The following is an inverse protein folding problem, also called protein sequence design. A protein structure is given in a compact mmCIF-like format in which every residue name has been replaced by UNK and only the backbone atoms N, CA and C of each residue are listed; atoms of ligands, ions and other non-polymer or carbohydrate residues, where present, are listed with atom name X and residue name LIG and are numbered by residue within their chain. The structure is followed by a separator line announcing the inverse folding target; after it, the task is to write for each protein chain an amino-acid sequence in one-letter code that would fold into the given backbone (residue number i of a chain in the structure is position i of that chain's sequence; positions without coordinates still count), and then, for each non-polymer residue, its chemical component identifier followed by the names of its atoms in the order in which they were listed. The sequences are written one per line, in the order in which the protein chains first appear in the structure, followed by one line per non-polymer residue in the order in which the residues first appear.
data_IF_672053697121
#
_entry.id   IF_672053697121
#
_cell.length_a   1.000
_cell.length_b   1.000
_cell.length_c   1.000
_cell.angle_alpha   90.00
_cell.angle_beta   90.00
_cell.angle_gamma   90.00
#
_symmetry.space_group_name_H-M   'P 1'
#
loop_
_entity.id
_entity.type
_entity.pdbx_description
1 polymer ?
#
# COMPACT_ATOMS: atom_id res chain seq x y z
N UNK A 1 24.98 -7.80 15.12
CA UNK A 1 24.12 -8.60 14.99
C UNK A 1 23.15 -9.17 15.02
N UNK A 2 22.08 -8.45 14.26
CA UNK A 2 20.60 -8.45 15.16
C UNK A 2 19.79 -10.20 14.61
N UNK A 3 18.91 -10.79 15.19
CA UNK A 3 18.48 -11.81 15.40
C UNK A 3 17.71 -12.25 14.33
N UNK A 4 17.58 -11.48 13.51
CA UNK A 4 16.69 -10.90 12.35
C UNK A 4 17.10 -11.63 11.36
N UNK A 5 18.96 -11.40 10.92
CA UNK A 5 19.43 -11.78 10.21
C UNK A 5 20.07 -13.41 10.30
N UNK A 6 20.31 -13.59 11.29
CA UNK A 6 20.31 -15.51 11.04
C UNK A 6 19.37 -16.33 11.08
N UNK A 7 18.14 -15.59 11.35
CA UNK A 7 16.99 -15.87 10.91
C UNK A 7 16.59 -16.68 8.99
N UNK A 8 16.91 -15.43 8.24
CA UNK A 8 17.19 -15.42 6.58
C UNK A 8 18.14 -16.32 6.36
N UNK A 9 19.41 -16.25 7.25
CA UNK A 9 20.40 -17.36 6.63
C UNK A 9 20.31 -18.86 6.68
N UNK A 10 19.81 -19.24 7.70
CA UNK A 10 18.87 -20.61 7.95
C UNK A 10 18.24 -21.43 6.82
N UNK A 11 17.20 -20.15 6.42
CA UNK A 11 16.05 -20.64 5.70
C UNK A 11 16.78 -21.05 3.95
N UNK A 12 18.48 -20.04 3.69
CA UNK A 12 18.31 -20.64 2.86
C UNK A 12 19.92 -21.68 2.50
N UNK A 13 20.20 -22.46 3.56
CA UNK A 13 21.08 -23.48 3.26
C UNK A 13 20.74 -24.62 3.14
N UNK A 14 19.51 -25.23 3.31
CA UNK A 14 18.65 -26.35 3.23
C UNK A 14 17.60 -26.68 1.90
N UNK A 15 17.73 -26.01 1.35
CA UNK A 15 17.12 -26.31 -0.18
C UNK A 15 18.10 -26.41 -1.29
N UNK A 16 18.19 -27.98 -1.10
CA UNK A 16 19.27 -27.66 -2.79
C UNK A 16 18.42 -27.20 -4.43
N UNK A 17 19.53 -27.21 -5.10
CA UNK A 17 19.21 -26.86 -6.29
C UNK A 17 17.54 -27.35 -7.02
N UNK A 18 16.88 -26.66 -7.00
CA UNK A 18 15.56 -27.04 -8.11
C UNK A 18 14.70 -25.09 -7.43
N UNK A 19 14.81 -24.70 -8.53
CA UNK A 19 14.44 -23.15 -9.06
C UNK A 19 12.90 -23.26 -9.18
N UNK A 20 12.77 -23.09 -7.65
CA UNK A 20 11.00 -22.81 -7.05
C UNK A 20 10.83 -21.36 -7.03
N UNK A 21 10.13 -20.87 -8.42
CA UNK A 21 9.91 -19.57 -8.88
C UNK A 21 9.18 -19.30 -7.46
N UNK A 22 9.17 -17.57 -7.01
CA UNK A 22 8.09 -17.35 -6.03
C UNK A 22 6.60 -17.27 -6.30
N UNK A 23 6.43 -17.86 -7.44
CA UNK A 23 4.85 -18.29 -8.51
C UNK A 23 4.42 -19.49 -7.64
N UNK A 24 5.28 -20.48 -7.08
CA UNK A 24 4.58 -22.01 -6.37
C UNK A 24 3.64 -21.66 -5.27
N UNK A 25 3.81 -20.72 -4.77
CA UNK A 25 3.30 -20.39 -3.36
C UNK A 25 1.92 -19.64 -3.34
N UNK A 26 1.95 -19.15 -5.22
CA UNK A 26 0.49 -18.07 -5.47
C UNK A 26 -0.26 -19.42 -5.78
N UNK A 27 -0.33 -19.97 -6.45
CA UNK A 27 -1.26 -21.33 -7.06
C UNK A 27 -2.29 -21.72 -6.85
N UNK A 28 -3.57 -21.44 -7.48
CA UNK A 28 -4.74 -21.52 -7.27
C UNK A 28 -5.39 -22.95 -6.85
N UNK A 29 -6.18 -23.21 -6.05
CA UNK A 29 -6.31 -25.09 -5.36
C UNK A 29 -6.78 -25.24 -7.15
N UNK A 30 -6.54 -26.51 -6.79
CA UNK A 30 -7.02 -27.27 -7.94
C UNK A 30 -8.48 -27.02 -8.95
N UNK A 31 -9.53 -26.51 -8.09
CA UNK A 31 -10.58 -26.55 -8.74
C UNK A 31 -10.51 -24.96 -8.67
N UNK A 32 -9.47 -24.27 -8.93
CA UNK A 32 -9.54 -22.74 -9.73
C UNK A 32 -9.71 -21.93 -8.53
N UNK A 33 -10.40 -22.07 -7.22
CA UNK A 33 -10.48 -20.98 -6.66
C UNK A 33 -9.61 -20.12 -6.12
N UNK A 34 -9.96 -19.16 -5.10
CA UNK A 34 -8.86 -18.09 -4.66
C UNK A 34 -7.86 -18.40 -3.48
N UNK A 35 -6.62 -19.12 -4.00
CA UNK A 35 -5.89 -19.45 -2.31
C UNK A 35 -5.99 -18.43 -0.96
N UNK A 36 -6.99 -18.78 -0.29
CA UNK A 36 -6.97 -17.40 0.95
C UNK A 36 -5.81 -17.67 2.02
N UNK A 37 -5.14 -18.72 1.88
CA UNK A 37 -3.65 -19.15 2.82
C UNK A 37 -2.78 -18.51 2.31
N UNK A 38 -3.10 -18.13 0.99
CA UNK A 38 -1.54 -16.93 0.86
C UNK A 38 -1.81 -15.60 1.39
N UNK A 39 -0.56 -15.29 1.39
CA UNK A 39 -0.09 -13.88 2.56
C UNK A 39 -0.68 -12.77 1.69
N UNK A 40 -0.92 -12.67 0.65
CA UNK A 40 -0.99 -11.59 0.07
C UNK A 40 -2.47 -11.48 0.02
N UNK A 41 -3.09 -12.68 -0.67
CA UNK A 41 -4.91 -12.70 -0.80
C UNK A 41 -5.57 -12.07 0.42
N UNK A 42 -4.59 -12.88 2.12
CA UNK A 42 -5.64 -12.70 3.10
C UNK A 42 -5.10 -11.65 3.71
N UNK A 43 -3.93 -10.81 3.71
CA UNK A 43 -3.71 -9.24 3.97
C UNK A 43 -4.26 -8.39 3.36
N UNK A 44 -4.91 -8.50 2.08
CA UNK A 44 -5.81 -7.36 1.37
C UNK A 44 -7.80 -7.49 1.89
N UNK A 45 -7.70 -8.39 2.66
CA UNK A 45 -9.04 -8.62 3.21
C UNK A 45 -9.47 -7.75 4.32
N UNK A 46 -9.06 -6.15 4.01
CA UNK A 46 -9.43 -4.50 5.01
C UNK A 46 -10.65 -5.13 5.63
N UNK A 47 -11.29 -5.20 5.50
CA UNK A 47 -12.82 -5.07 6.13
C UNK A 47 -12.38 -6.37 7.62
N UNK A 48 -11.65 -7.23 7.52
CA UNK A 48 -11.82 -8.12 8.10
C UNK A 48 -10.39 -7.72 9.40
N UNK A 49 -9.89 -6.56 8.93
CA UNK A 49 -8.30 -6.37 10.08
C UNK A 49 -9.38 -4.82 10.42
N UNK A 50 -10.07 -4.28 9.91
CA UNK A 50 -10.21 -3.27 10.57
C UNK A 50 -11.01 -3.16 11.63
N UNK A 51 -12.58 -4.16 10.98
CA UNK A 51 -13.03 -4.37 12.86
C UNK A 51 -12.54 -5.44 13.78
N UNK A 52 -11.56 -5.48 13.92
CA UNK A 52 -10.95 -5.75 15.23
C UNK A 52 -10.08 -4.52 15.63
N UNK A 53 -9.78 -3.44 15.14
CA UNK A 53 -9.23 -1.62 15.32
C UNK A 53 -10.55 -1.25 16.29
N UNK A 54 -12.06 -1.45 14.98
CA UNK A 54 -13.17 -0.97 15.46
C UNK A 54 -13.48 -1.56 17.00
N UNK A 55 -13.20 -2.56 16.74
CA UNK A 55 -13.94 -3.29 18.35
C UNK A 55 -13.35 -2.77 19.58
N UNK A 56 -12.32 -1.85 19.57
CA UNK A 56 -11.65 -1.14 20.70
C UNK A 56 -11.41 0.63 20.39
N UNK A 57 -11.40 0.95 19.19
CA UNK A 57 -11.27 2.21 19.04
C UNK A 57 -12.63 2.48 17.98
N UNK A 58 -12.99 3.75 18.63
CA UNK A 58 -14.20 4.53 17.39
C UNK A 58 -13.71 5.05 16.48
N UNK A 59 -14.53 4.94 15.15
CA UNK A 59 -14.33 5.61 13.78
C UNK A 59 -13.37 6.42 14.01
N UNK A 60 -13.56 7.31 14.51
CA UNK A 60 -13.47 9.15 14.57
C UNK A 60 -11.89 8.82 14.97
N UNK A 61 -11.05 7.62 15.39
CA UNK A 61 -9.72 7.62 15.80
C UNK A 61 -9.16 7.06 14.76
N UNK A 62 -9.69 6.80 13.25
CA UNK A 62 -8.99 5.99 12.39
C UNK A 62 -9.13 6.74 11.49
N UNK A 63 -8.33 7.10 10.59
CA UNK A 63 -8.23 8.05 9.46
C UNK A 63 -7.95 7.20 8.36
N UNK A 64 -8.55 6.85 7.30
CA UNK A 64 -8.08 5.61 6.27
C UNK A 64 -7.92 6.42 5.32
N UNK A 65 -6.75 6.56 4.34
CA UNK A 65 -6.38 7.21 3.21
C UNK A 65 -6.15 6.83 2.00
N UNK A 66 -6.98 7.08 1.27
CA UNK A 66 -7.23 6.73 -0.20
C UNK A 66 -5.86 6.63 -1.18
N UNK A 67 -5.03 5.54 -1.17
CA UNK A 67 -3.61 5.56 -1.45
C UNK A 67 -3.92 5.61 -3.17
N UNK A 68 -4.80 5.77 -3.68
CA UNK A 68 -4.83 5.53 -5.06
C UNK A 68 -4.98 7.21 -5.83
N UNK A 69 -5.51 7.57 -4.58
CA UNK A 69 -5.75 9.15 -4.41
C UNK A 69 -4.44 9.88 -3.87
N UNK A 70 -3.30 9.39 -3.35
CA UNK A 70 -2.38 9.98 -1.95
C UNK A 70 -1.53 9.77 -4.15
N UNK A 71 -1.76 8.89 -4.23
CA UNK A 71 -0.47 8.54 -5.80
C UNK A 71 -0.61 9.99 -6.62
N UNK A 72 -1.80 10.11 -6.98
CA UNK A 72 -2.28 11.27 -8.08
C UNK A 72 -2.12 12.48 -7.81
N UNK A 73 -2.64 13.14 -6.06
CA UNK A 73 -2.51 14.05 -5.66
C UNK A 73 -2.19 14.24 -3.96
N UNK A 74 -0.80 14.30 -3.85
CA UNK A 74 -0.42 13.63 -2.34
C UNK A 74 -0.59 15.03 -1.44
N UNK A 75 -1.10 16.08 -1.89
CA UNK A 75 -1.16 17.38 -1.27
C UNK A 75 -2.73 17.22 -1.12
N UNK A 76 -3.53 16.88 -1.75
CA UNK A 76 -4.92 17.04 -1.09
C UNK A 76 -5.48 15.78 -0.23
N UNK A 77 -4.62 14.37 -0.23
CA UNK A 77 -4.76 13.60 0.90
C UNK A 77 -3.84 13.86 2.21
N UNK A 78 -2.91 14.72 1.78
CA UNK A 78 -2.05 14.86 3.37
C UNK A 78 -2.77 16.40 4.10
N UNK A 79 -3.40 16.94 3.57
CA UNK A 79 -4.47 18.34 4.03
C UNK A 79 -5.61 17.47 4.82
N UNK A 80 -5.64 16.60 4.36
CA UNK A 80 -6.81 15.55 5.47
C UNK A 80 -6.49 15.24 6.43
N UNK A 81 -5.11 14.92 6.16
CA UNK A 81 -4.23 14.08 7.57
C UNK A 81 -3.91 15.27 8.57
N UNK A 82 -3.37 16.33 8.36
CA UNK A 82 -3.36 17.32 8.97
C UNK A 82 -4.68 17.66 9.97
N UNK A 83 -5.35 17.79 9.40
CA UNK A 83 -6.93 17.90 9.67
C UNK A 83 -7.16 16.85 10.90
N UNK A 84 -7.28 15.67 10.35
CA UNK A 84 -7.43 14.62 11.42
C UNK A 84 -6.23 14.79 12.59
N UNK A 85 -5.14 15.07 12.49
CA UNK A 85 -4.55 15.01 13.48
C UNK A 85 -4.32 16.62 14.21
N UNK A 86 -5.33 16.96 13.80
CA UNK A 86 -5.38 18.69 14.79
C UNK A 86 -4.03 19.42 14.24
N UNK A 87 -3.56 19.09 13.35
CA UNK A 87 -2.45 20.07 13.10
C UNK A 87 -2.59 21.49 11.94
N UNK A 88 -1.82 22.60 12.38
CA UNK A 88 -1.64 23.64 11.51
C UNK A 88 -1.45 23.12 9.84
N UNK A 89 -2.26 23.69 9.43
CA UNK A 89 -1.82 23.30 7.59
C UNK A 89 -0.85 24.41 7.12
N UNK A 90 0.23 23.14 7.08
CA UNK A 90 1.99 23.84 6.76
C UNK A 90 2.15 23.33 5.72
N UNK A 91 2.02 22.14 5.13
CA UNK A 91 2.15 21.58 3.71
C UNK A 91 1.35 22.49 2.64
N UNK A 92 2.31 22.59 1.51
CA UNK A 92 1.96 23.73 0.40
C UNK A 92 1.86 22.83 -1.09
N UNK A 93 1.10 22.87 -1.78
CA UNK A 93 1.12 22.27 -3.14
C UNK A 93 2.29 22.16 -3.71
N UNK A 94 3.34 23.28 -3.67
CA UNK A 94 4.27 23.52 -3.94
C UNK A 94 5.57 22.86 -3.18
N UNK A 95 4.93 22.46 -2.19
CA UNK A 95 6.32 20.94 -1.53
C UNK A 95 6.62 20.29 -2.41
N UNK A 96 5.51 19.59 -3.04
CA UNK A 96 5.19 18.20 -4.13
C UNK A 96 5.62 18.07 -5.46
N UNK A 97 6.35 17.52 -5.50
CA UNK A 97 6.56 17.84 -7.47
C UNK A 97 6.50 16.42 -7.95
N UNK A 98 6.01 16.33 -9.31
CA UNK A 98 5.86 14.91 -9.88
C UNK A 98 7.06 14.64 -10.76
N UNK A 99 7.89 13.35 -10.24
CA UNK A 99 9.36 13.35 -11.29
C UNK A 99 8.54 12.16 -12.47
N UNK A 100 8.89 12.73 -13.82
CA UNK A 100 8.27 12.44 -14.56
C UNK A 100 9.42 10.82 -14.99
N UNK A 101 10.43 10.86 -14.44
CA UNK A 101 11.20 9.48 -15.11
C UNK A 101 11.31 8.58 -13.33
N UNK A 102 10.79 8.75 -12.28
CA UNK A 102 10.33 8.13 -10.96
C UNK A 102 8.87 7.49 -11.41
N UNK A 103 7.95 8.56 -11.84
CA UNK A 103 6.27 8.37 -12.33
C UNK A 103 5.59 8.59 -11.02
N UNK A 104 6.32 9.20 -10.02
CA UNK A 104 5.84 9.21 -8.45
C UNK A 104 6.16 11.14 -8.13
N UNK A 105 5.09 11.08 -7.61
CA UNK A 105 5.60 12.74 -6.79
C UNK A 105 6.58 12.40 -5.70
N UNK A 106 7.41 13.37 -5.44
CA UNK A 106 8.79 13.78 -4.73
C UNK A 106 8.60 15.12 -3.75
N UNK A 107 9.20 15.25 -2.37
CA UNK A 107 8.95 16.44 -1.93
C UNK A 107 10.01 17.31 -1.75
N UNK A 108 9.94 18.58 -1.28
CA UNK A 108 10.85 19.61 -1.08
C UNK A 108 11.21 19.64 0.32
N UNK A 109 12.50 19.84 0.40
CA UNK A 109 12.82 19.42 2.24
C UNK A 109 12.82 21.20 2.27
N UNK A 110 12.02 21.94 3.51
CA UNK A 110 11.98 23.39 3.65
C UNK A 110 12.91 23.57 4.92
N UNK A 111 13.98 24.63 4.36
CA UNK A 111 15.27 24.60 5.06
C UNK A 111 14.71 25.96 5.86
N UNK A 112 14.72 25.13 7.51
CA UNK A 112 14.53 26.40 8.30
C UNK A 112 14.94 27.81 8.21
N UNK A 113 16.40 27.70 7.80
CA UNK A 113 17.42 28.63 7.60
C UNK A 113 17.41 29.13 6.20
N UNK A 114 17.53 30.14 6.03
CA UNK A 114 17.42 30.94 4.42
C UNK A 114 18.24 30.94 3.73
N UNK A 115 19.08 29.92 4.14
CA UNK A 115 20.82 29.33 3.28
C UNK A 115 20.11 28.66 2.10
N UNK A 116 20.79 29.78 0.68
CA UNK A 116 20.36 28.91 -0.70
C UNK A 116 20.96 27.73 -0.74
N UNK A 117 22.02 27.05 -0.14
CA UNK A 117 22.39 25.62 -0.17
C UNK A 117 21.23 24.62 -0.43
N UNK A 118 20.70 24.39 -1.60
CA UNK A 118 20.57 22.96 -2.01
C UNK A 118 18.78 22.69 -1.50
N UNK A 119 17.74 23.66 -2.15
CA UNK A 119 16.08 22.41 -1.70
C UNK A 119 16.51 21.03 -2.05
N UNK A 120 16.27 20.32 -0.92
CA UNK A 120 16.87 19.19 -1.10
C UNK A 120 15.98 18.39 -1.35
N UNK A 121 15.80 17.69 -2.60
CA UNK A 121 14.45 16.79 -3.10
C UNK A 121 14.98 15.55 -2.54
N UNK A 122 13.54 15.02 -2.45
CA UNK A 122 13.48 13.63 -1.36
C UNK A 122 12.38 12.82 -2.44
N UNK A 123 12.73 11.76 -3.37
CA UNK A 123 12.22 10.89 -3.67
C UNK A 123 11.79 9.68 -3.07
N UNK A 124 11.01 8.86 -2.95
CA UNK A 124 10.63 7.58 -1.85
C UNK A 124 12.13 6.63 -3.32
N UNK A 125 12.33 5.69 -2.08
CA UNK A 125 13.51 4.95 -2.33
C UNK A 125 13.29 3.86 -3.39
N UNK A 126 14.21 3.11 -4.44
CA UNK A 126 14.23 2.11 -5.43
C UNK A 126 13.07 0.87 -5.06
N UNK A 127 12.94 0.79 -3.70
CA UNK A 127 12.52 -0.11 -3.16
C UNK A 127 10.46 0.40 -3.93
N UNK A 128 9.97 1.53 -3.91
CA UNK A 128 8.64 1.88 -4.48
C UNK A 128 8.50 1.96 -5.31
N UNK A 129 7.06 1.65 -5.80
CA UNK A 129 6.76 1.96 -7.41
C UNK A 129 7.44 1.03 -8.34
N UNK A 130 7.56 -0.57 -7.94
CA UNK A 130 8.69 -1.42 -8.68
C UNK A 130 7.23 -1.60 -9.64
N UNK A 131 7.73 -2.11 -11.05
CA UNK A 131 6.65 -2.33 -11.96
C UNK A 131 5.71 -3.80 -12.03
N UNK A 132 4.79 -3.43 -11.10
CA UNK A 132 4.01 -5.07 -10.98
C UNK A 132 4.01 -5.99 -12.77
N UNK A 133 4.26 -7.30 -12.48
CA UNK A 133 4.40 -8.35 -13.59
C UNK A 133 2.89 -8.20 -14.25
N UNK A 134 2.81 -8.76 -15.78
CA UNK A 134 1.50 -8.53 -16.47
C UNK A 134 0.96 -10.09 -15.84
N UNK A 135 -0.43 -9.89 -15.52
CA UNK A 135 -1.36 -10.82 -14.57
C UNK A 135 -2.34 -11.34 -15.52
N UNK A 136 -2.58 -12.29 -16.01
CA UNK A 136 -3.89 -12.79 -16.94
C UNK A 136 -4.97 -12.14 -16.53
N UNK A 137 -5.79 -11.88 -17.64
CA UNK A 137 -7.25 -10.98 -17.07
C UNK A 137 -7.71 -12.23 -16.24
N UNK A 138 -8.10 -13.48 -16.82
CA UNK A 138 -8.51 -14.46 -15.92
C UNK A 138 -8.94 -13.88 -14.66
N UNK A 139 -7.45 -14.16 -14.18
CA UNK A 139 -7.10 -14.33 -12.56
C UNK A 139 -7.42 -13.07 -12.24
N UNK A 140 -7.13 -11.88 -12.77
CA UNK A 140 -7.48 -10.35 -12.40
C UNK A 140 -9.47 -10.53 -12.03
N UNK A 141 -9.78 -10.78 -13.02
CA UNK A 141 -11.04 -10.40 -12.97
C UNK A 141 -11.80 -11.65 -11.23
N UNK A 142 -11.06 -12.73 -11.88
CA UNK A 142 -11.37 -13.63 -10.38
C UNK A 142 -11.00 -12.91 -8.87
N UNK A 143 -9.72 -12.33 -8.83
CA UNK A 143 -9.75 -11.85 -7.66
C UNK A 143 -10.42 -10.84 -7.20
N UNK A 144 -11.05 -9.53 -8.54
CA UNK A 144 -11.89 -8.56 -8.62
C UNK A 144 -13.18 -9.21 -7.58
N UNK A 145 -13.60 -10.59 -8.22
CA UNK A 145 -14.97 -11.14 -7.89
C UNK A 145 -14.85 -11.57 -6.55
N UNK A 146 -14.08 -11.92 -6.33
CA UNK A 146 -13.52 -12.71 -4.87
C UNK A 146 -13.44 -11.48 -3.51
N UNK A 147 -12.77 -10.11 -3.93
CA UNK A 147 -12.61 -9.09 -3.24
C UNK A 147 -13.93 -8.17 -2.89
N UNK A 148 -14.59 -8.30 -3.55
CA UNK A 148 -15.86 -7.37 -4.05
C UNK A 148 -16.87 -7.37 -2.72
N UNK A 149 -17.11 -8.52 -2.33
CA UNK A 149 -17.62 -8.60 -1.09
C UNK A 149 -17.08 -7.96 -0.22
N UNK A 150 -16.08 -7.83 0.05
CA UNK A 150 -15.12 -7.57 1.18
C UNK A 150 -14.94 -5.35 1.21
N UNK A 151 -14.69 -5.65 -0.26
CA UNK A 151 -14.70 -4.10 -0.54
C UNK A 151 -15.96 -3.87 0.05
N UNK A 152 -17.03 -3.98 -0.53
CA UNK A 152 -18.34 -3.68 -0.21
C UNK A 152 -18.64 -3.44 1.24
N UNK A 153 -18.18 -4.65 1.92
CA UNK A 153 -18.12 -4.37 3.40
C UNK A 153 -17.16 -3.10 4.30
N UNK A 154 -15.91 -3.26 4.03
CA UNK A 154 -15.14 -2.55 3.66
C UNK A 154 -15.49 -0.73 3.85
N UNK A 155 -16.25 -0.24 2.69
CA UNK A 155 -16.65 1.03 2.67
C UNK A 155 -18.06 1.29 3.51
N UNK A 156 -18.42 0.50 3.97
CA UNK A 156 -19.87 0.54 4.37
C UNK A 156 -19.04 1.00 5.80
N UNK A 157 -18.00 0.16 6.56
CA UNK A 157 -17.43 0.11 7.27
C UNK A 157 -16.83 1.90 7.74
N UNK A 158 -16.21 2.57 6.69
CA UNK A 158 -15.46 3.59 7.04
C UNK A 158 -16.40 4.82 6.41
N UNK A 159 -17.66 4.69 6.33
CA UNK A 159 -18.37 5.39 5.46
C UNK A 159 -18.13 6.06 4.16
N UNK A 160 -16.95 5.67 3.50
CA UNK A 160 -16.53 6.02 1.91
C UNK A 160 -15.86 4.85 0.93
N UNK A 161 -16.84 5.13 -0.25
CA UNK A 161 -16.22 4.04 -1.10
C UNK A 161 -15.06 4.80 -1.80
N UNK A 162 -14.11 3.94 -2.29
CA UNK A 162 -12.94 4.25 -3.08
C UNK A 162 -12.85 3.75 -4.11
N UNK A 163 -13.78 3.32 -4.90
CA UNK A 163 -13.73 2.97 -6.39
C UNK A 163 -12.94 2.27 -7.10
N UNK A 164 -13.21 1.03 -6.17
CA UNK A 164 -12.14 -0.36 -6.20
C UNK A 164 -12.51 -0.65 -7.81
N UNK A 165 -11.88 -1.08 -8.26
CA UNK A 165 -12.63 -2.28 -9.89
C UNK A 165 -12.95 -3.45 -9.24
N UNK A 166 -14.81 -3.33 -9.46
CA UNK A 166 -15.61 -4.71 -9.23
C UNK A 166 -15.56 -5.73 -10.28
N UNK A 167 -14.77 -5.52 -11.75
CA UNK A 167 -14.95 -6.18 -12.65
C UNK A 167 -14.02 -6.75 -13.73
#
# INVERSE_FOLDING_TARGET
MNVLEQHEQQHWSSVGAAATSPALLADPPPDGSINTNYKATRISIYSRYLQRWLDIFPTSQIHVIDGDALIRDPFTQLQEVEKFLNLHATLKREDFYFNSTKGFYCWKKRNENNDTAHNTVHCLNDSKGRKHPNVDRRVIRKLREFYRPFNEKFYNMVGRDFGWPET
#
